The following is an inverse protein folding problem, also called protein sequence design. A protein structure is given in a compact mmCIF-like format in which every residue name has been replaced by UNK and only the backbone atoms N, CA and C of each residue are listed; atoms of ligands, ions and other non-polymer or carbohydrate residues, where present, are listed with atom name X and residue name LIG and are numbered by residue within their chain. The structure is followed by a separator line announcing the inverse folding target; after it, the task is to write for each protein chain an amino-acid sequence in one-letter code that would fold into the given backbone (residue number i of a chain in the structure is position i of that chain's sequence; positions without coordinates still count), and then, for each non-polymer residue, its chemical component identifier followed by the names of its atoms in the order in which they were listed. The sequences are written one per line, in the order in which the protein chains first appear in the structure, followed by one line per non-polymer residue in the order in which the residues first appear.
data_IF_963335963681
#
_entry.id   IF_963335963681
#
_cell.length_a   1.000
_cell.length_b   1.000
_cell.length_c   1.000
_cell.angle_alpha   90.00
_cell.angle_beta   90.00
_cell.angle_gamma   90.00
#
_symmetry.space_group_name_H-M   'P 1'
#
loop_
_entity.id
_entity.type
_entity.pdbx_description
1 polymer ?
#
# COMPACT_ATOMS: atom_id res chain seq x y z
N UNK A 1 -16.36 24.01 -2.20
CA UNK A 1 -17.47 24.93 -1.95
C UNK A 1 -17.81 24.50 -0.58
N UNK A 2 -17.12 24.85 0.76
CA UNK A 2 -17.87 25.04 1.52
C UNK A 2 -18.03 26.87 1.89
N UNK A 3 -17.23 27.68 1.08
CA UNK A 3 -16.94 28.97 1.33
C UNK A 3 -18.69 29.49 0.89
N UNK A 4 -19.52 28.94 -0.13
CA UNK A 4 -20.65 29.42 -0.21
C UNK A 4 -21.98 29.16 0.54
N UNK A 5 -22.23 27.84 1.80
CA UNK A 5 -22.56 28.05 3.02
C UNK A 5 -22.24 28.66 4.03
N UNK A 6 -21.05 28.84 4.26
CA UNK A 6 -20.29 29.57 5.45
C UNK A 6 -20.36 31.67 5.48
N UNK A 7 -20.04 31.66 4.11
CA UNK A 7 -19.51 32.79 3.66
C UNK A 7 -20.43 34.02 2.45
N UNK A 8 -21.75 33.14 2.38
CA UNK A 8 -22.50 33.44 1.10
C UNK A 8 -22.15 34.01 -0.28
N UNK A 9 -20.91 33.42 -0.65
CA UNK A 9 -20.30 33.60 -1.73
C UNK A 9 -20.96 33.28 -2.95
N UNK A 10 -21.40 33.40 -4.15
CA UNK A 10 -21.73 33.28 -5.44
C UNK A 10 -21.37 31.99 -6.22
N UNK A 11 -22.17 30.85 -6.31
CA UNK A 11 -21.23 29.59 -6.83
C UNK A 11 -20.84 29.76 -7.97
N UNK A 12 -21.14 31.05 -8.85
CA UNK A 12 -20.29 31.71 -10.16
C UNK A 12 -19.00 31.93 -10.45
N UNK A 13 -19.11 33.16 -8.89
CA UNK A 13 -17.58 33.18 -8.67
C UNK A 13 -16.76 32.47 -8.15
N UNK A 14 -17.06 30.95 -7.30
CA UNK A 14 -16.33 30.15 -6.86
C UNK A 14 -16.09 29.53 -8.56
N UNK A 15 -16.30 29.00 -8.96
CA UNK A 15 -16.55 28.43 -10.30
C UNK A 15 -15.37 29.00 -11.12
N UNK A 16 -15.91 30.31 -11.74
CA UNK A 16 -15.04 30.98 -12.19
C UNK A 16 -13.41 31.46 -11.55
N UNK A 17 -13.15 30.97 -10.62
CA UNK A 17 -12.16 31.07 -9.79
C UNK A 17 -11.06 29.91 -10.11
N UNK A 18 -12.21 28.90 -9.78
CA UNK A 18 -11.67 27.46 -9.81
C UNK A 18 -11.49 27.16 -11.11
N UNK A 19 -11.57 27.91 -12.03
CA UNK A 19 -11.63 27.96 -13.65
C UNK A 19 -12.40 26.58 -14.29
N UNK A 20 -13.49 26.59 -13.36
CA UNK A 20 -14.53 25.10 -13.94
C UNK A 20 -16.06 25.79 -14.31
N UNK A 21 -16.93 25.38 -15.33
CA UNK A 21 -17.76 25.40 -15.73
C UNK A 21 -19.20 25.09 -14.72
N UNK A 22 -19.81 26.24 -14.67
CA UNK A 22 -21.23 25.98 -13.64
C UNK A 22 -22.07 24.98 -13.72
N UNK A 23 -22.06 24.55 -15.14
CA UNK A 23 -22.75 23.19 -14.90
C UNK A 23 -22.14 22.15 -14.84
N UNK A 24 -20.75 21.54 -14.91
CA UNK A 24 -19.88 20.78 -14.73
C UNK A 24 -20.00 20.67 -13.20
N UNK A 25 -19.73 21.33 -11.82
CA UNK A 25 -20.40 21.53 -10.70
C UNK A 25 -21.70 21.11 -10.35
N UNK A 26 -22.91 21.83 -10.71
CA UNK A 26 -24.12 21.14 -10.47
C UNK A 26 -24.07 19.08 -11.01
N UNK A 27 -23.28 19.31 -12.42
CA UNK A 27 -23.25 17.66 -12.27
C UNK A 27 -22.74 16.49 -11.49
N UNK A 28 -21.62 17.02 -11.00
CA UNK A 28 -20.62 16.96 -9.89
C UNK A 28 -21.91 16.61 -8.40
N UNK A 29 -22.42 17.75 -8.43
CA UNK A 29 -22.82 18.09 -6.92
C UNK A 29 -23.98 16.60 -6.99
N UNK A 30 -24.71 16.71 -8.07
CA UNK A 30 -25.82 16.17 -8.17
C UNK A 30 -25.27 14.52 -8.80
N UNK A 31 -24.80 13.93 -9.02
CA UNK A 31 -24.59 12.89 -9.22
C UNK A 31 -24.49 11.88 -8.10
N UNK A 32 -25.58 10.93 -8.75
CA UNK A 32 -26.12 9.86 -7.87
C UNK A 32 -24.42 8.55 -7.73
N UNK A 33 -24.48 8.04 -6.65
CA UNK A 33 -23.41 7.05 -6.44
C UNK A 33 -23.53 5.92 -7.51
N UNK A 34 -22.50 5.33 -8.49
CA UNK A 34 -22.37 4.39 -9.15
C UNK A 34 -22.40 2.74 -8.22
N UNK A 35 -23.19 1.84 -8.96
CA UNK A 35 -23.10 0.58 -8.24
C UNK A 35 -22.06 0.33 -7.93
N UNK A 36 -20.69 0.49 -8.86
CA UNK A 36 -19.52 0.05 -8.74
C UNK A 36 -18.93 0.88 -7.71
N UNK A 37 -19.00 2.30 -7.11
CA UNK A 37 -18.61 2.82 -6.38
C UNK A 37 -18.84 2.31 -5.17
N UNK A 38 -20.41 1.90 -4.74
CA UNK A 38 -20.87 1.28 -3.42
C UNK A 38 -20.13 -0.11 -3.24
N UNK A 39 -19.70 -1.02 -3.85
CA UNK A 39 -19.11 -2.28 -4.15
C UNK A 39 -17.63 -1.82 -3.72
N UNK A 40 -16.83 -0.87 -4.03
CA UNK A 40 -15.78 -0.23 -3.83
C UNK A 40 -15.93 -0.09 -2.15
N UNK A 41 -17.13 0.48 -1.89
CA UNK A 41 -16.69 1.43 0.07
C UNK A 41 -16.61 0.08 0.53
N UNK A 42 -17.60 -0.65 -0.11
CA UNK A 42 -17.61 -2.25 0.87
C UNK A 42 -17.12 -2.46 1.29
N UNK A 43 -16.18 -2.98 -0.21
CA UNK A 43 -14.72 -3.79 -0.05
C UNK A 43 -13.81 -3.01 0.71
N UNK A 44 -13.74 -1.83 0.66
CA UNK A 44 -12.23 -0.76 1.60
C UNK A 44 -12.95 -1.03 3.05
N UNK A 45 -14.18 -0.98 3.42
CA UNK A 45 -14.38 -1.81 4.99
C UNK A 45 -14.05 -2.73 5.03
N UNK A 46 -14.18 -3.69 4.45
CA UNK A 46 -13.70 -5.08 4.93
C UNK A 46 -11.86 -5.16 5.08
N UNK A 47 -11.34 -5.11 3.80
CA UNK A 47 -10.09 -4.76 3.76
C UNK A 47 -9.34 -3.86 5.35
N UNK A 48 -10.08 -3.63 5.78
CA UNK A 48 -9.60 -2.47 6.65
C UNK A 48 -9.55 -3.26 7.79
N UNK A 49 -11.13 -3.77 8.11
CA UNK A 49 -11.06 -4.69 9.21
C UNK A 49 -10.34 -6.22 9.13
N UNK A 50 -10.14 -6.47 8.19
CA UNK A 50 -9.41 -7.74 7.84
C UNK A 50 -8.08 -7.77 8.20
N UNK A 51 -7.88 -6.17 7.76
CA UNK A 51 -5.92 -6.01 8.15
C UNK A 51 -5.96 -5.65 9.54
N UNK A 52 -6.38 -4.66 10.02
CA UNK A 52 -6.39 -4.69 11.67
C UNK A 52 -6.89 -5.95 12.11
N UNK A 53 -7.78 -6.64 12.05
CA UNK A 53 -7.57 -8.11 12.97
C UNK A 53 -6.33 -9.01 12.76
N UNK A 54 -5.62 -8.59 11.76
CA UNK A 54 -4.52 -9.68 11.95
C UNK A 54 -2.83 -8.39 11.77
N UNK A 55 -3.04 -7.54 12.17
CA UNK A 55 -2.44 -6.21 12.65
C UNK A 55 -1.30 -6.09 11.26
N UNK A 56 -1.71 -6.26 9.97
CA UNK A 56 -1.44 -5.87 9.17
C UNK A 56 -0.13 -6.82 8.69
N UNK A 57 -0.62 -8.07 8.76
CA UNK A 57 0.43 -9.40 8.30
C UNK A 57 0.07 -9.42 7.26
N UNK A 58 -1.02 -9.18 6.89
CA UNK A 58 -2.15 -9.97 5.35
C UNK A 58 -1.42 -8.83 4.33
N UNK A 59 -1.06 -9.32 3.15
CA UNK A 59 -0.51 -9.05 2.24
C UNK A 59 -1.63 -8.52 0.82
N UNK A 60 -1.63 -8.49 0.40
CA UNK A 60 -2.82 -8.23 -1.17
C UNK A 60 -3.70 -9.87 -1.62
N UNK A 61 -2.68 -10.75 -1.72
CA UNK A 61 -2.66 -12.31 -2.29
C UNK A 61 -3.55 -12.78 -0.95
N UNK A 62 -2.88 -12.89 0.23
CA UNK A 62 -4.02 -13.31 1.72
C UNK A 62 -5.26 -12.88 1.59
N UNK A 63 -5.12 -11.43 1.57
CA UNK A 63 -6.63 -10.45 1.37
C UNK A 63 -7.56 -11.12 0.86
N UNK A 64 -7.45 -11.24 -0.31
CA UNK A 64 -8.22 -11.86 -1.67
C UNK A 64 -8.52 -13.24 -0.74
N UNK A 65 -7.60 -13.82 -0.63
CA UNK A 65 -8.68 -15.24 -0.37
C UNK A 65 -9.09 -15.53 1.11
N UNK A 66 -9.14 -15.01 2.23
CA UNK A 66 -9.44 -14.52 3.12
C UNK A 66 -10.94 -13.70 2.96
N UNK A 67 -10.95 -12.89 1.83
CA UNK A 67 -11.83 -12.00 2.04
C UNK A 67 -13.31 -12.87 0.60
N UNK A 68 -12.59 -13.46 -0.04
CA UNK A 68 -13.35 -14.44 -0.66
C UNK A 68 -13.83 -15.58 -0.12
N UNK A 69 -13.14 -16.18 1.00
CA UNK A 69 -13.59 -17.20 1.78
C UNK A 69 -14.35 -16.85 2.97
N UNK A 70 -14.52 -15.87 3.20
CA UNK A 70 -14.99 -15.48 4.28
C UNK A 70 -16.69 -14.70 4.41
N UNK A 71 -16.64 -14.01 3.08
CA UNK A 71 -17.82 -13.71 2.57
C UNK A 71 -18.03 -13.84 1.01
N UNK A 72 -18.06 -15.01 0.86
CA UNK A 72 -18.29 -15.94 -0.49
C UNK A 72 -18.53 -14.92 -1.71
N UNK A 73 -17.02 -13.89 -1.62
CA UNK A 73 -16.83 -13.17 -2.70
C UNK A 73 -15.96 -13.67 -3.78
N UNK A 74 -16.05 -13.28 -5.25
CA UNK A 74 -15.20 -13.94 -6.25
C UNK A 74 -14.32 -12.60 -6.74
N UNK A 75 -13.66 -11.54 -6.10
CA UNK A 75 -13.23 -10.67 -6.28
C UNK A 75 -10.96 -10.93 -6.45
N UNK A 76 -11.56 -10.26 -7.99
CA UNK A 76 -9.89 -10.29 -8.44
C UNK A 76 -9.35 -9.75 -7.32
N UNK A 77 -7.77 -10.46 -7.22
CA UNK A 77 -6.42 -10.09 -6.24
C UNK A 77 -5.59 -8.53 -6.99
N UNK A 78 -6.13 -8.14 -8.33
CA UNK A 78 -5.71 -7.20 -8.96
C UNK A 78 -6.62 -5.96 -8.44
N UNK A 79 -7.63 -6.38 -8.21
CA UNK A 79 -8.90 -5.37 -7.15
C UNK A 79 -8.68 -4.82 -6.23
N UNK A 80 -8.07 -5.57 -5.04
CA UNK A 80 -7.67 -5.83 -3.95
C UNK A 80 -6.52 -4.86 -3.84
N UNK A 81 -5.38 -5.66 -4.65
CA UNK A 81 -4.20 -4.61 -4.63
C UNK A 81 -4.26 -3.02 -5.20
N UNK A 82 -5.32 -2.89 -5.99
CA UNK A 82 -5.61 -1.48 -6.06
C UNK A 82 -6.04 -0.57 -4.58
N UNK A 83 -7.05 -1.19 -4.84
CA UNK A 83 -7.22 -0.75 -3.18
C UNK A 83 -6.51 -0.58 -1.91
N UNK A 84 -6.03 -1.60 -2.12
CA UNK A 84 -4.80 -1.70 -0.71
C UNK A 84 -3.67 -0.28 -1.19
N UNK A 85 -3.38 0.03 -1.92
CA UNK A 85 -2.27 1.08 -2.46
C UNK A 85 -3.19 2.27 -2.56
N UNK A 86 -3.95 2.09 -2.35
CA UNK A 86 -5.19 3.76 -2.74
C UNK A 86 -5.06 3.89 -1.17
N UNK A 87 -5.63 3.00 -0.39
CA UNK A 87 -5.28 3.32 1.09
C UNK A 87 -3.77 3.38 1.93
N UNK A 88 -2.88 3.09 1.11
CA UNK A 88 -1.34 3.07 1.77
C UNK A 88 -1.16 1.81 2.32
N UNK A 89 -2.48 0.52 2.23
CA UNK A 89 -1.83 -0.40 3.38
C UNK A 89 -0.82 -1.32 2.65
N UNK A 90 0.17 -1.86 3.36
CA UNK A 90 1.22 -2.87 2.96
C UNK A 90 1.23 -4.04 3.79
N UNK A 91 1.66 -5.28 3.41
CA UNK A 91 1.85 -6.47 4.48
C UNK A 91 3.05 -5.66 5.24
N UNK A 92 2.92 -5.59 6.77
CA UNK A 92 3.82 -5.84 8.10
C UNK A 92 4.65 -7.25 7.47
N UNK A 93 5.90 -7.24 7.04
CA UNK A 93 6.66 -8.43 7.09
C UNK A 93 8.12 -7.99 7.88
N UNK A 94 8.84 -8.59 8.76
CA UNK A 94 9.07 -8.79 9.43
C UNK A 94 10.64 -8.83 8.84
N UNK A 95 11.59 -7.86 9.18
CA UNK A 95 13.04 -7.89 8.43
C UNK A 95 13.60 -8.84 8.72
N UNK A 96 14.09 -9.66 8.04
CA UNK A 96 15.31 -11.06 8.80
C UNK A 96 16.27 -10.72 9.05
N UNK A 97 16.82 -10.75 10.46
CA UNK A 97 17.97 -10.33 11.16
C UNK A 97 18.93 -11.37 10.31
N UNK A 98 20.96 -10.49 10.11
CA UNK A 98 20.83 -11.54 9.87
C UNK A 98 21.75 -12.06 10.63
N UNK A 99 22.12 -13.11 10.26
CA UNK A 99 22.64 -14.14 11.30
C UNK A 99 24.43 -14.25 11.46
N UNK A 100 25.02 -13.22 10.53
CA UNK A 100 26.40 -13.13 10.66
C UNK A 100 26.87 -12.61 12.24
N UNK A 101 27.84 -13.79 12.70
CA UNK A 101 28.34 -13.35 14.01
C UNK A 101 29.90 -12.57 13.10
N UNK A 102 29.91 -11.69 13.24
CA UNK A 102 32.01 -11.22 12.72
C UNK A 102 32.80 -11.95 13.44
N UNK A 103 33.41 -12.66 12.95
CA UNK A 103 35.16 -13.83 13.03
C UNK A 103 35.81 -12.02 13.31
N UNK A 104 36.49 -12.56 14.57
CA UNK A 104 37.61 -11.84 14.54
C UNK A 104 38.68 -12.31 13.43
N UNK A 105 39.19 -11.92 12.72
CA UNK A 105 40.13 -12.68 12.29
C UNK A 105 41.82 -12.46 12.96
N UNK A 106 41.58 -13.53 14.54
CA UNK A 106 42.62 -13.36 15.28
C UNK A 106 42.99 -14.90 14.79
N UNK A 107 42.95 -15.98 14.24
CA UNK A 107 43.78 -17.16 14.27
C UNK A 107 44.16 -16.96 12.41
N UNK A 108 45.10 -16.22 12.17
CA UNK A 108 45.71 -16.51 11.01
C UNK A 108 47.26 -17.39 11.90
N UNK A 109 46.02 -18.96 11.08
CA UNK A 109 47.44 -19.55 11.73
C UNK A 109 47.98 -19.92 11.17
N UNK A 110 49.64 -19.39 12.06
CA UNK A 110 51.21 -19.26 11.57
C UNK A 110 51.25 -20.19 10.09
N UNK A 111 51.63 -19.90 9.40
CA UNK A 111 52.35 -20.86 8.52
C UNK A 111 53.32 -22.02 9.09
N UNK A 112 52.79 -23.15 9.53
CA UNK A 112 53.79 -24.22 10.47
C UNK A 112 54.30 -24.88 9.37
N UNK A 113 54.36 -24.92 7.76
CA UNK A 113 55.35 -25.36 6.85
C UNK A 113 55.64 -24.22 6.36
N UNK A 114 56.05 -23.15 6.44
CA UNK A 114 57.23 -22.31 5.96
C UNK A 114 57.03 -22.15 4.38
N UNK A 115 55.69 -22.97 3.74
CA UNK A 115 55.56 -22.72 2.61
C UNK A 115 55.06 -21.24 2.05
N UNK A 116 56.26 -20.74 1.14
CA UNK A 116 55.23 -18.84 0.42
C UNK A 116 54.14 -19.25 -0.63
N UNK A 117 53.30 -18.92 0.30
CA UNK A 117 52.11 -19.30 -0.96
C UNK A 117 51.99 -18.08 -1.76
N UNK A 118 52.36 -17.92 -3.22
CA UNK A 118 52.54 -16.56 -3.72
C UNK A 118 51.59 -17.04 -4.82
N UNK A 119 50.56 -15.81 -5.28
CA UNK A 119 49.19 -15.97 -5.67
C UNK A 119 49.22 -14.49 -6.62
N UNK A 120 49.76 -15.11 -8.13
CA UNK A 120 49.93 -13.73 -8.79
C UNK A 120 48.21 -13.66 -9.44
N UNK A 121 47.00 -14.16 -9.06
CA UNK A 121 46.31 -13.10 -9.36
C UNK A 121 45.14 -13.72 -8.04
N UNK A 122 44.27 -12.67 -8.04
CA UNK A 122 42.85 -12.51 -7.10
C UNK A 122 41.77 -13.24 -8.39
N UNK A 123 40.82 -14.25 -7.94
CA UNK A 123 39.47 -14.15 -8.66
C UNK A 123 38.80 -13.48 -8.21
#
# INVERSE_FOLDING_TARGET
MKLHNTAAYPIRRLCEIAGIQKSSYYKWRNRKESVHERIYKELIILIQDAYQERNGILGYRQMTIKLNREHNLNVNHKRIYRLMKILNLKSVCRKKRKSYVQSIPEITAGNTMNREFTADQFG
#
